data_IF_497263232020
#
_entry.id   IF_497263232020
#
_cell.length_a   1.000
_cell.length_b   1.000
_cell.length_c   1.000
_cell.angle_alpha   90.00
_cell.angle_beta   90.00
_cell.angle_gamma   90.00
#
_symmetry.space_group_name_H-M   'P 1'
#
loop_
_entity.id
_entity.type
_entity.pdbx_description
1 polymer ?
#
# COMPACT_ATOMS: atom_id res chain seq x y z
N UNK A 1 -50.20 7.89 -17.53
CA UNK A 1 -49.33 7.15 -16.72
C UNK A 1 -48.02 7.89 -17.45
N UNK A 2 -47.19 8.61 -16.11
CA UNK A 2 -46.25 8.74 -16.30
C UNK A 2 -44.88 8.43 -15.50
N UNK A 3 -44.29 7.43 -16.12
CA UNK A 3 -43.03 7.03 -15.55
C UNK A 3 -41.89 7.88 -15.50
N UNK A 4 -41.52 8.20 -14.07
CA UNK A 4 -40.69 8.93 -13.21
C UNK A 4 -39.50 7.77 -13.44
N UNK A 5 -38.84 8.69 -14.32
CA UNK A 5 -37.42 8.21 -14.75
C UNK A 5 -36.50 8.82 -13.65
N UNK A 6 -36.20 8.17 -12.14
CA UNK A 6 -35.24 8.96 -11.44
C UNK A 6 -33.98 8.64 -11.81
N UNK A 7 -33.34 9.69 -12.03
CA UNK A 7 -32.12 9.50 -12.12
C UNK A 7 -30.77 8.69 -11.42
N UNK A 8 -30.04 7.33 -11.63
CA UNK A 8 -29.30 6.88 -11.11
C UNK A 8 -28.55 7.52 -9.53
N UNK A 9 -29.12 7.65 -8.80
CA UNK A 9 -28.58 8.25 -7.06
C UNK A 9 -26.84 7.52 -7.56
N UNK A 10 -25.80 8.78 -7.68
CA UNK A 10 -25.01 8.53 -7.12
C UNK A 10 -24.47 7.71 -6.21
N UNK A 11 -22.80 7.41 -5.72
CA UNK A 11 -22.89 6.84 -4.77
C UNK A 11 -22.78 7.59 -3.68
N UNK A 12 -23.23 7.02 -2.97
CA UNK A 12 -23.47 7.84 -1.36
C UNK A 12 -22.00 8.07 -0.88
N UNK A 13 -21.57 9.07 -0.46
CA UNK A 13 -20.11 9.34 -0.33
C UNK A 13 -19.80 8.73 1.53
N UNK A 14 -18.93 7.98 1.75
CA UNK A 14 -18.77 7.37 2.75
C UNK A 14 -18.08 8.43 3.89
N UNK A 15 -18.20 7.92 4.80
CA UNK A 15 -17.51 8.69 5.95
C UNK A 15 -16.23 7.71 6.54
N UNK A 16 -14.72 9.15 5.86
CA UNK A 16 -13.98 8.49 7.03
C UNK A 16 -13.77 8.89 8.28
N UNK A 17 -14.07 7.83 9.29
CA UNK A 17 -14.24 7.95 10.74
C UNK A 17 -12.54 8.09 11.26
N UNK A 18 -11.25 7.36 10.79
CA UNK A 18 -10.28 7.30 11.49
C UNK A 18 -9.89 9.16 11.80
N UNK A 19 -9.51 9.33 12.96
CA UNK A 19 -9.35 10.42 13.22
C UNK A 19 -7.41 10.42 12.54
N UNK A 20 -6.80 9.33 12.43
CA UNK A 20 -5.72 9.63 11.73
C UNK A 20 -5.33 9.87 10.06
N UNK A 21 -6.90 9.86 9.43
CA UNK A 21 -6.98 10.54 8.18
C UNK A 21 -6.45 12.28 8.16
N UNK A 22 -7.66 13.24 8.89
CA UNK A 22 -7.47 14.28 9.01
C UNK A 22 -5.62 14.59 9.81
N UNK A 23 -5.14 14.18 10.60
CA UNK A 23 -3.78 14.24 11.36
C UNK A 23 -2.62 14.28 9.89
N UNK A 24 -2.92 12.97 9.06
CA UNK A 24 -2.32 12.79 7.84
C UNK A 24 -2.80 13.93 6.77
N UNK A 25 -3.28 14.07 6.80
CA UNK A 25 -3.83 15.30 5.58
C UNK A 25 -3.37 16.49 6.19
N UNK A 26 -3.47 16.72 6.86
CA UNK A 26 -3.10 18.43 7.38
C UNK A 26 -1.72 18.30 7.39
N UNK A 27 -0.88 17.28 7.29
CA UNK A 27 0.30 16.87 6.96
C UNK A 27 1.09 16.91 5.64
N UNK A 28 -0.15 16.95 4.68
CA UNK A 28 0.58 16.85 3.42
C UNK A 28 0.91 18.23 3.24
N UNK A 29 1.23 18.53 2.06
CA UNK A 29 1.48 19.73 1.12
C UNK A 29 1.15 19.44 -0.53
N UNK A 30 1.47 20.40 -1.03
CA UNK A 30 1.01 20.58 -2.82
C UNK A 30 2.49 19.55 -3.24
N UNK A 31 3.75 19.21 -2.65
CA UNK A 31 4.45 19.03 -3.37
C UNK A 31 4.85 17.05 -3.03
N UNK A 32 3.87 16.74 -2.18
CA UNK A 32 4.13 15.56 -2.04
C UNK A 32 3.00 14.73 -2.64
N UNK A 33 3.80 13.57 -3.80
CA UNK A 33 2.85 13.32 -4.24
C UNK A 33 3.23 11.64 -4.84
N UNK A 34 2.30 10.91 -5.47
CA UNK A 34 2.46 9.52 -5.37
C UNK A 34 2.13 9.17 -6.94
N UNK A 35 2.15 8.13 -7.55
CA UNK A 35 2.30 7.57 -9.10
C UNK A 35 1.32 7.07 -9.20
N UNK A 36 0.07 7.36 -10.14
CA UNK A 36 -1.35 7.10 -10.28
C UNK A 36 -1.36 5.40 -10.23
N UNK A 37 -0.21 4.47 -10.63
CA UNK A 37 -0.64 3.19 -10.74
C UNK A 37 -1.17 2.53 -9.08
N UNK A 38 -0.58 3.13 -8.18
CA UNK A 38 -1.01 3.21 -6.95
C UNK A 38 -2.70 3.47 -6.82
N UNK A 39 -3.05 4.47 -7.03
CA UNK A 39 -4.28 4.90 -7.05
C UNK A 39 -4.86 3.97 -7.89
N UNK A 40 -4.92 3.61 -8.71
CA UNK A 40 -5.51 2.48 -10.20
C UNK A 40 -5.68 1.05 -8.77
N UNK A 41 -4.59 0.92 -8.18
CA UNK A 41 -4.47 -0.13 -7.46
C UNK A 41 -5.17 -0.29 -6.15
N UNK A 42 -5.37 0.71 -5.37
CA UNK A 42 -6.67 0.50 -4.17
C UNK A 42 -7.84 0.55 -4.96
N UNK A 43 -8.22 0.89 -6.36
CA UNK A 43 -10.04 1.20 -6.97
C UNK A 43 -10.01 -0.58 -7.72
N UNK A 44 -8.89 -0.90 -7.86
CA UNK A 44 -8.81 -2.69 -8.43
C UNK A 44 -8.55 -3.32 -6.84
N UNK A 45 -8.15 -3.03 -5.98
CA UNK A 45 -8.45 -3.94 -4.84
C UNK A 45 -9.60 -3.63 -3.98
N UNK A 46 -10.59 -2.89 -4.11
CA UNK A 46 -11.71 -2.52 -3.74
C UNK A 46 -12.94 -3.19 -4.32
N UNK A 47 -12.76 -2.91 -5.96
CA UNK A 47 -13.66 -3.72 -6.60
C UNK A 47 -13.51 -5.02 -6.96
N UNK A 48 -12.05 -5.86 -6.58
CA UNK A 48 -11.81 -7.33 -6.30
C UNK A 48 -12.52 -7.70 -4.72
N UNK A 49 -12.40 -7.47 -3.90
CA UNK A 49 -12.56 -7.59 -2.11
C UNK A 49 -13.75 -7.09 -2.17
N UNK A 50 -14.05 -6.86 -2.64
CA UNK A 50 -15.72 -5.95 -2.26
C UNK A 50 -16.84 -6.60 -2.89
N UNK A 51 -16.99 -5.37 -3.94
CA UNK A 51 -17.49 -5.57 -5.24
C UNK A 51 -17.43 -4.28 -6.06
N UNK A 52 -17.71 -4.31 -7.86
CA UNK A 52 -17.50 -2.87 -8.61
C UNK A 52 -18.44 -1.86 -8.12
N UNK A 53 -19.41 -2.08 -6.94
CA UNK A 53 -20.16 -0.87 -6.53
C UNK A 53 -19.20 0.10 -5.76
N UNK A 54 -18.66 -0.83 -4.44
CA UNK A 54 -17.48 -0.70 -3.84
C UNK A 54 -16.19 0.14 -4.86
N UNK A 55 -15.89 -0.21 -5.73
CA UNK A 55 -14.64 0.35 -6.82
C UNK A 55 -15.23 2.05 -7.21
N UNK A 56 -16.26 1.99 -7.64
CA UNK A 56 -17.37 3.03 -8.32
C UNK A 56 -17.08 4.21 -7.03
N UNK A 57 -17.64 3.39 -5.52
CA UNK A 57 -17.55 4.51 -4.38
C UNK A 57 -16.28 5.18 -3.99
N UNK A 58 -15.69 4.24 -3.98
CA UNK A 58 -13.86 4.63 -3.47
C UNK A 58 -13.48 5.48 -4.68
N UNK A 59 -13.51 5.48 -5.86
CA UNK A 59 -13.29 6.33 -7.18
C UNK A 59 -14.03 8.24 -6.91
N UNK A 60 -15.38 8.04 -6.65
CA UNK A 60 -15.91 9.22 -6.30
C UNK A 60 -15.53 10.04 -5.24
N UNK A 61 -14.48 9.04 -3.98
CA UNK A 61 -14.14 9.74 -3.09
C UNK A 61 -12.70 11.10 -3.40
N UNK A 62 -12.41 11.18 -4.69
CA UNK A 62 -11.42 11.93 -5.59
C UNK A 62 -11.72 12.37 -6.77
N UNK A 63 -13.10 12.48 -6.98
CA UNK A 63 -14.16 12.89 -8.01
C UNK A 63 -14.09 12.31 -9.54
N UNK A 64 -13.80 10.60 -9.37
CA UNK A 64 -13.98 10.03 -10.63
C UNK A 64 -13.49 10.37 -11.86
N UNK A 65 -12.11 10.43 -10.97
CA UNK A 65 -10.53 11.01 -11.69
C UNK A 65 -10.26 9.76 -12.35
N UNK A 66 -9.40 9.85 -13.93
CA UNK A 66 -8.92 8.55 -14.20
C UNK A 66 -7.05 8.95 -13.94
N UNK A 67 -6.46 7.92 -13.53
CA UNK A 67 -5.32 8.34 -13.67
C UNK A 67 -4.00 7.62 -14.17
N UNK A 68 -3.49 7.72 -15.05
CA UNK A 68 -2.56 7.43 -15.50
C UNK A 68 -1.31 7.16 -15.03
N UNK A 69 -0.67 5.96 -14.91
CA UNK A 69 -0.26 5.63 -14.02
C UNK A 69 1.42 5.70 -13.60
N UNK A 70 1.86 6.53 -14.51
CA UNK A 70 3.66 6.58 -14.12
C UNK A 70 3.35 8.50 -14.36
N UNK A 71 2.07 9.16 -14.22
CA UNK A 71 2.05 10.48 -13.47
C UNK A 71 1.87 10.36 -12.16
N UNK A 72 2.20 11.90 -11.54
CA UNK A 72 2.27 12.15 -10.21
C UNK A 72 0.89 12.73 -9.76
N UNK A 73 0.19 12.29 -8.93
CA UNK A 73 -0.64 12.74 -8.28
C UNK A 73 -0.74 13.19 -6.71
N UNK A 74 -1.58 14.22 -6.06
CA UNK A 74 -1.39 14.67 -4.92
C UNK A 74 -1.46 13.52 -3.97
N UNK A 75 -0.65 13.53 -2.97
CA UNK A 75 -1.04 12.46 -1.76
C UNK A 75 -2.34 12.75 -0.95
N UNK A 76 -2.67 13.70 -0.52
CA UNK A 76 -3.94 14.10 -0.47
C UNK A 76 -5.28 13.08 -0.55
N UNK A 77 -5.11 13.30 -2.39
CA UNK A 77 -5.81 12.56 -2.82
C UNK A 77 -6.03 10.84 -2.75
N UNK A 78 -4.08 10.54 -2.62
CA UNK A 78 -4.54 9.02 -1.91
C UNK A 78 -5.05 8.78 -0.73
N UNK A 79 -4.46 9.50 0.25
CA UNK A 79 -5.13 9.61 1.26
C UNK A 79 -6.36 9.18 1.68
N UNK A 80 -7.65 10.33 0.85
CA UNK A 80 -8.68 10.11 1.04
C UNK A 80 -9.19 8.69 0.12
N UNK A 81 -9.02 8.55 -0.96
CA UNK A 81 -8.81 7.28 -1.39
C UNK A 81 -8.67 6.32 -0.70
N UNK A 82 -7.35 5.95 -0.24
CA UNK A 82 -7.31 4.15 0.88
C UNK A 82 -7.80 4.62 1.83
N UNK A 83 -8.55 5.72 2.56
CA UNK A 83 -8.74 5.88 4.11
C UNK A 83 -10.66 5.60 3.20
N UNK A 84 -11.03 5.79 2.35
CA UNK A 84 -12.70 5.42 1.64
C UNK A 84 -12.38 3.80 1.93
N UNK A 85 -11.29 3.17 0.90
CA UNK A 85 -11.13 1.87 0.90
C UNK A 85 -11.35 1.05 2.00
N UNK A 86 -10.61 1.66 3.04
CA UNK A 86 -10.67 0.97 4.37
C UNK A 86 -11.56 1.06 4.99
N UNK A 87 -12.39 2.29 4.67
CA UNK A 87 -13.66 2.10 5.41
C UNK A 87 -14.53 1.15 4.34
N UNK A 88 -14.56 1.20 3.30
CA UNK A 88 -15.57 0.05 2.65
C UNK A 88 -14.66 -1.46 3.01
N UNK A 89 -13.69 -1.70 2.86
CA UNK A 89 -13.18 -2.86 3.50
C UNK A 89 -13.63 -4.02 4.68
N UNK A 90 -13.04 -2.92 5.89
CA UNK A 90 -13.13 -3.14 7.17
C UNK A 90 -13.81 -3.97 7.33
N UNK A 91 -15.44 -3.82 7.54
CA UNK A 91 -16.53 -5.06 7.96
C UNK A 91 -16.30 -6.19 7.15
N UNK A 92 -15.02 -6.23 5.80
CA UNK A 92 -15.18 -7.87 5.13
C UNK A 92 -14.01 -8.28 6.12
N UNK A 93 -13.19 -7.64 6.62
CA UNK A 93 -11.83 -8.36 6.77
C UNK A 93 -11.36 -8.21 8.12
N UNK A 94 -12.51 -7.77 8.84
CA UNK A 94 -12.05 -7.39 10.47
C UNK A 94 -11.25 -6.40 10.84
N UNK A 95 -11.82 -5.28 10.63
CA UNK A 95 -11.38 -4.23 11.01
C UNK A 95 -10.35 -3.24 10.04
N UNK A 96 -10.29 -2.10 10.39
CA UNK A 96 -9.32 -0.85 9.48
C UNK A 96 -8.07 -1.56 9.49
N UNK A 97 -7.09 -1.99 10.24
CA UNK A 97 -5.88 -2.54 10.73
C UNK A 97 -5.81 -2.98 9.14
N UNK A 98 -6.99 -4.30 9.75
CA UNK A 98 -6.31 -5.70 8.15
C UNK A 98 -6.70 -5.10 7.00
N UNK A 99 -7.89 -3.77 6.65
CA UNK A 99 -7.73 -3.55 5.41
C UNK A 99 -6.53 -2.90 4.59
N UNK A 100 -5.98 -1.63 5.69
CA UNK A 100 -4.90 -1.58 5.18
C UNK A 100 -3.58 -2.20 4.85
N UNK A 101 -3.82 -3.66 5.53
CA UNK A 101 -2.58 -4.45 5.59
C UNK A 101 -2.89 -5.29 4.48
N UNK A 102 -4.26 -5.28 3.68
CA UNK A 102 -4.59 -6.25 2.38
C UNK A 102 -4.48 -4.96 1.44
N UNK A 103 -4.71 -3.79 1.58
CA UNK A 103 -4.55 -2.55 0.37
C UNK A 103 -2.80 -2.39 0.18
N UNK A 104 -1.83 -2.90 0.95
CA UNK A 104 -0.92 -2.50 0.83
C UNK A 104 -0.08 -3.88 0.30
N UNK A 105 -0.81 -5.29 0.94
CA UNK A 105 -0.36 -6.36 -0.08
C UNK A 105 -0.74 -6.18 -1.44
N UNK A 106 -2.02 -5.78 -1.85
CA UNK A 106 -2.41 -6.09 -3.00
C UNK A 106 -1.54 -4.70 -4.30
N UNK A 107 -1.41 -3.67 -3.32
CA UNK A 107 -0.59 -2.41 -4.40
C UNK A 107 0.87 -3.23 -4.76
N UNK A 108 1.27 -4.25 -3.72
CA UNK A 108 2.80 -4.60 -4.23
C UNK A 108 2.66 -5.90 -5.30
N UNK A 109 1.70 -6.72 -5.26
CA UNK A 109 1.31 -7.74 -6.29
C UNK A 109 1.03 -7.07 -7.57
N UNK A 110 0.43 -6.00 -7.47
CA UNK A 110 0.28 -4.97 -8.45
C UNK A 110 1.48 -4.42 -9.40
N UNK A 111 2.49 -4.01 -8.32
CA UNK A 111 3.26 -3.35 -9.01
C UNK A 111 4.35 -4.54 -9.15
N UNK A 112 4.51 -5.68 -8.43
CA UNK A 112 5.23 -6.77 -9.15
C UNK A 112 4.85 -7.41 -10.11
N UNK A 113 3.70 -7.23 -10.24
CA UNK A 113 3.03 -7.82 -12.07
C UNK A 113 3.55 -6.43 -13.32
N UNK A 114 4.09 -5.60 -13.04
CA UNK A 114 4.74 -4.55 -13.85
C UNK A 114 5.74 -5.44 -14.69
N UNK A 115 6.38 -4.66 -15.65
CA UNK A 115 7.77 -5.05 -16.70
C UNK A 115 8.64 -4.54 -15.24
N UNK A 116 8.74 -3.32 -14.74
CA UNK A 116 9.66 -2.68 -13.50
C UNK A 116 9.52 -4.04 -12.55
N UNK A 117 8.06 -4.24 -12.14
CA UNK A 117 8.41 -5.17 -11.23
C UNK A 117 9.00 -6.67 -11.09
N UNK A 118 8.76 -6.60 -12.46
CA UNK A 118 9.45 -8.22 -12.47
C UNK A 118 11.17 -8.12 -13.01
N UNK A 119 11.30 -7.11 -13.54
CA UNK A 119 12.70 -6.65 -13.40
C UNK A 119 13.11 -7.15 -12.10
N UNK A 120 12.91 -6.60 -11.39
CA UNK A 120 13.07 -6.23 -9.74
C UNK A 120 13.07 -7.41 -8.95
N UNK A 121 11.76 -8.38 -9.46
CA UNK A 121 12.31 -9.90 -8.74
C UNK A 121 13.37 -10.71 -9.41
N UNK A 122 13.46 -10.25 -10.63
CA UNK A 122 14.66 -11.32 -11.55
C UNK A 122 16.12 -11.08 -11.32
N UNK A 123 16.45 -10.00 -10.68
CA UNK A 123 17.11 -9.54 -9.94
C UNK A 123 17.32 -10.08 -9.03
N UNK A 124 16.47 -9.74 -8.03
CA UNK A 124 16.51 -10.31 -6.79
C UNK A 124 16.66 -11.69 -6.69
N UNK A 125 16.25 -13.01 -7.58
CA UNK A 125 16.27 -14.21 -7.55
C UNK A 125 15.12 -14.75 -6.03
N UNK A 126 15.64 -15.23 -5.29
CA UNK A 126 14.84 -15.68 -4.11
C UNK A 126 15.71 -14.95 -2.89
N UNK A 127 16.51 -14.04 -2.98
CA UNK A 127 17.04 -13.27 -2.10
C UNK A 127 16.37 -12.15 -1.37
N UNK A 128 15.94 -12.65 -0.09
CA UNK A 128 15.23 -11.45 0.66
C UNK A 128 15.80 -10.21 0.94
N UNK A 129 17.06 -10.58 1.23
CA UNK A 129 18.00 -9.31 1.49
C UNK A 129 18.12 -8.71 0.27
N UNK A 130 17.98 -8.89 -0.63
CA UNK A 130 18.78 -8.23 -2.33
C UNK A 130 17.63 -7.66 -2.61
N UNK A 131 16.29 -8.02 -2.20
CA UNK A 131 14.80 -7.61 -2.59
C UNK A 131 14.30 -6.34 -2.00
N UNK A 132 14.75 -6.72 -0.20
CA UNK A 132 14.39 -5.46 0.52
C UNK A 132 15.79 -3.99 0.33
N UNK A 133 17.08 -4.72 -0.01
CA UNK A 133 17.79 -3.48 -0.57
C UNK A 133 17.70 -2.49 -1.53
N UNK A 134 16.79 -2.83 -2.16
CA UNK A 134 16.35 -1.93 -3.58
C UNK A 134 14.99 -1.57 -3.30
N UNK A 135 13.98 -1.58 -2.40
CA UNK A 135 13.07 -0.94 -1.30
C UNK A 135 12.73 0.61 -1.12
N UNK A 136 13.72 1.51 -0.50
CA UNK A 136 14.60 2.48 -0.81
C UNK A 136 14.72 3.34 -2.08
N UNK A 137 14.69 2.52 -3.22
CA UNK A 137 15.23 3.03 -4.39
C UNK A 137 13.78 3.00 -5.21
N UNK A 138 12.74 1.88 -4.93
CA UNK A 138 11.85 1.47 -5.39
C UNK A 138 10.86 2.87 -4.93
N UNK A 139 11.04 2.84 -4.02
CA UNK A 139 9.93 4.24 -2.72
C UNK A 139 10.19 5.59 -3.87
N UNK A 140 11.76 5.93 -4.08
CA UNK A 140 12.40 6.80 -4.40
C UNK A 140 11.60 7.22 -5.76
N UNK A 141 10.97 6.59 -6.72
CA UNK A 141 10.39 6.80 -7.99
C UNK A 141 9.29 6.64 -7.26
N UNK A 142 8.36 6.14 -6.72
CA UNK A 142 6.97 6.02 -6.68
C UNK A 142 6.36 7.08 -5.94
N UNK A 143 7.40 8.11 -4.98
CA UNK A 143 6.89 9.07 -4.42
C UNK A 143 7.52 10.04 -4.32
N UNK A 144 7.13 11.20 -3.62
CA UNK A 144 8.29 12.45 -3.84
C UNK A 144 8.32 12.90 -2.04
N UNK A 145 8.47 12.27 -1.47
CA UNK A 145 8.44 12.53 -0.22
C UNK A 145 9.04 11.22 0.39
N UNK A 146 9.56 11.71 1.94
CA UNK A 146 10.08 11.02 2.94
C UNK A 146 11.56 10.08 2.21
N UNK A 147 11.91 9.24 3.32
CA UNK A 147 13.11 8.72 3.65
C UNK A 147 12.77 7.02 4.09
N UNK A 148 13.40 6.15 3.34
CA UNK A 148 13.34 4.85 3.95
C UNK A 148 14.65 3.92 4.18
N UNK A 149 15.39 3.29 4.62
CA UNK A 149 16.55 2.99 5.02
C UNK A 149 16.23 1.51 5.80
N UNK A 150 16.68 0.10 5.38
CA UNK A 150 17.31 -1.05 5.60
C UNK A 150 18.19 -1.44 6.57
N UNK A 151 18.16 -1.83 7.49
CA UNK A 151 19.16 -2.20 8.36
C UNK A 151 19.24 -3.69 8.52
N UNK A 152 20.04 -4.74 8.41
CA UNK A 152 19.87 -6.34 8.69
C UNK A 152 20.51 -6.39 10.04
N UNK A 153 19.44 -7.36 11.00
CA UNK A 153 20.47 -7.95 11.74
C UNK A 153 20.70 -9.04 12.17
N UNK A 154 20.46 -10.21 11.03
CA UNK A 154 20.95 -11.53 10.83
C UNK A 154 20.36 -11.66 9.23
N UNK A 155 20.45 -13.22 9.07
CA UNK A 155 19.99 -13.94 8.11
C UNK A 155 18.28 -13.64 7.58
N UNK A 156 17.54 -14.10 8.74
CA UNK A 156 16.13 -13.75 8.77
C UNK A 156 15.36 -12.17 9.19
N UNK A 157 16.02 -11.36 9.45
CA UNK A 157 15.95 -10.66 9.88
C UNK A 157 16.34 -8.99 9.66
N UNK A 158 15.72 -8.19 9.89
CA UNK A 158 15.78 -6.65 9.52
C UNK A 158 15.11 -5.73 10.15
N UNK A 159 15.36 -3.93 10.13
CA UNK A 159 14.62 -3.13 10.05
C UNK A 159 14.59 -2.35 9.15
N UNK A 160 13.36 -1.80 8.59
CA UNK A 160 13.39 -0.70 7.88
C UNK A 160 12.58 0.48 8.26
N UNK A 161 13.54 1.73 8.36
CA UNK A 161 13.00 2.70 9.06
C UNK A 161 12.51 3.31 7.68
N UNK A 162 11.46 4.30 7.98
CA UNK A 162 10.48 4.95 7.10
C UNK A 162 10.16 6.13 7.87
N UNK A 163 10.77 7.40 7.25
CA UNK A 163 10.37 9.11 8.07
C UNK A 163 10.14 9.70 6.30
N UNK A 164 8.83 10.66 7.41
CA UNK A 164 7.65 11.44 6.16
C UNK A 164 6.84 10.40 5.54
N UNK A 165 6.40 9.26 5.73
CA UNK A 165 5.27 8.75 5.32
C UNK A 165 3.77 8.54 5.72
N UNK A 166 3.07 8.79 4.55
CA UNK A 166 1.89 9.41 4.65
C UNK A 166 0.57 8.43 4.94
N UNK A 167 0.92 6.91 4.58
CA UNK A 167 0.07 5.80 4.92
C UNK A 167 0.32 5.05 6.38
N UNK A 168 -0.58 4.73 7.06
CA UNK A 168 -0.91 3.85 8.33
C UNK A 168 0.34 2.76 8.21
N UNK A 169 1.00 2.35 9.26
CA UNK A 169 2.05 1.56 9.42
C UNK A 169 1.03 0.01 8.77
N UNK A 170 0.24 -0.44 8.83
CA UNK A 170 -0.62 -1.55 8.84
C UNK A 170 -0.30 -1.84 7.28
N UNK A 171 -0.64 -0.54 6.42
CA UNK A 171 -0.72 -0.56 4.41
C UNK A 171 0.96 -1.06 4.60
N UNK A 172 2.14 -0.72 5.07
CA UNK A 172 3.40 -1.08 4.74
C UNK A 172 3.67 -2.71 5.18
N UNK A 173 3.42 -2.76 6.56
CA UNK A 173 3.35 -4.28 6.95
C UNK A 173 2.70 -4.90 5.59
N UNK A 174 1.52 -4.77 4.76
CA UNK A 174 0.95 -5.27 4.00
C UNK A 174 1.93 -5.31 2.65
N UNK A 175 2.76 -4.42 2.56
CA UNK A 175 3.63 -4.13 1.53
C UNK A 175 4.71 -4.93 1.74
N UNK A 176 5.12 -4.90 2.69
CA UNK A 176 6.42 -6.02 3.20
C UNK A 176 6.53 -7.22 3.26
N UNK A 177 5.31 -7.70 3.86
CA UNK A 177 4.97 -9.54 4.00
C UNK A 177 4.58 -9.65 2.44
N UNK A 178 4.05 -8.84 1.18
CA UNK A 178 4.15 -9.37 0.07
C UNK A 178 5.44 -9.34 -0.73
N UNK A 179 6.30 -8.13 -0.60
CA UNK A 179 7.48 -8.42 -0.67
C UNK A 179 8.33 -9.51 -0.67
N UNK A 180 8.84 -9.59 0.59
CA UNK A 180 8.92 -11.33 1.30
C UNK A 180 8.50 -12.68 0.69
N UNK A 181 7.55 -12.62 0.45
CA UNK A 181 6.51 -13.69 0.03
C UNK A 181 7.05 -13.56 -1.67
N UNK A 182 7.16 -13.07 -1.95
CA UNK A 182 7.26 -12.34 -3.37
C UNK A 182 8.86 -13.10 -4.22
N UNK A 183 9.67 -13.51 -3.07
CA UNK A 183 11.11 -14.24 -3.22
C UNK A 183 10.70 -15.70 -2.29
N UNK A 184 9.54 -15.97 -2.10
CA UNK A 184 9.79 -17.10 -1.36
C UNK A 184 10.02 -17.39 -0.19
N UNK A 185 10.22 -16.38 0.48
CA UNK A 185 10.59 -15.95 2.43
C UNK A 185 9.58 -16.68 3.05
N UNK A 186 9.53 -17.61 3.81
CA UNK A 186 8.83 -18.28 4.87
C UNK A 186 8.57 -17.77 6.09
N UNK A 187 7.48 -17.87 6.80
CA UNK A 187 7.27 -17.65 8.59
C UNK A 187 7.55 -16.17 8.52
N UNK A 188 7.32 -15.23 7.37
CA UNK A 188 7.40 -13.49 7.46
C UNK A 188 6.28 -12.73 8.13
N UNK A 189 7.08 -12.36 9.09
CA UNK A 189 6.19 -11.40 10.21
C UNK A 189 6.82 -10.33 9.87
N UNK A 190 6.17 -9.06 10.08
CA UNK A 190 6.37 -7.22 9.87
C UNK A 190 5.24 -7.14 10.66
N UNK A 191 6.10 -6.40 11.63
CA UNK A 191 5.65 -5.40 13.02
C UNK A 191 5.76 -4.11 12.57
N UNK A 192 4.88 -3.37 12.38
CA UNK A 192 5.32 -1.53 12.40
C UNK A 192 5.13 -1.21 13.60
N UNK A 193 5.50 0.21 13.90
CA UNK A 193 5.80 0.59 14.73
C UNK A 193 6.17 1.58 14.67
N UNK A 194 4.71 3.03 15.19
CA UNK A 194 5.17 4.29 14.54
C UNK A 194 5.93 5.06 15.82
N UNK A 195 6.82 5.49 15.42
CA UNK A 195 7.33 6.74 15.89
C UNK A 195 7.31 8.50 15.85
N UNK A 196 6.41 8.34 15.30
CA UNK A 196 5.93 9.81 14.91
C UNK A 196 4.87 10.00 14.14
N UNK A 197 4.56 11.56 13.85
CA UNK A 197 3.20 11.46 13.26
C UNK A 197 3.04 10.67 11.96
N UNK A 198 4.43 10.80 10.76
CA UNK A 198 4.15 10.04 9.97
C UNK A 198 6.10 9.61 10.04
N UNK A 199 6.60 8.82 11.00
CA UNK A 199 7.36 8.24 11.01
C UNK A 199 7.23 6.78 11.81
N UNK A 200 7.77 5.59 10.97
CA UNK A 200 7.54 4.35 11.82
C UNK A 200 8.58 3.55 11.49
N UNK A 201 9.05 2.66 12.52
CA UNK A 201 10.02 1.59 12.15
C UNK A 201 9.31 0.24 12.09
N UNK A 202 9.88 -0.66 10.86
CA UNK A 202 8.87 -1.88 11.04
C UNK A 202 9.93 -2.98 10.96
N UNK A 203 9.85 -3.61 12.39
CA UNK A 203 10.62 -5.22 12.75
C UNK A 203 10.10 -6.37 11.55
N UNK A 204 11.01 -7.00 10.79
CA UNK A 204 11.07 -8.05 9.64
C UNK A 204 11.72 -8.90 10.09
N UNK A 205 11.12 -9.76 9.81
CA UNK A 205 11.28 -11.34 10.94
C UNK A 205 10.97 -12.47 8.83
N UNK A 206 11.66 -13.38 9.12
CA UNK A 206 11.87 -14.61 7.92
C UNK A 206 12.30 -15.85 8.60
N UNK A 207 12.67 -16.82 7.63
CA UNK A 207 13.41 -17.82 8.03
C UNK A 207 13.98 -18.02 7.29
N UNK A 208 15.69 -17.87 7.85
CA UNK A 208 16.27 -17.84 6.80
C UNK A 208 16.50 -18.92 5.26
N UNK A 209 17.28 -18.85 3.93
CA UNK A 209 17.36 -19.50 3.23
C UNK A 209 18.12 -20.95 4.10
N UNK A 210 17.25 -21.83 3.63
CA UNK A 210 18.21 -23.37 3.41
C UNK A 210 19.29 -23.01 2.55
N UNK A 211 20.64 -23.20 3.85
CA UNK A 211 21.66 -22.92 3.17
C UNK A 211 21.77 -24.70 2.59
N UNK A 212 21.48 -24.78 1.63
CA UNK A 212 21.30 -26.52 1.55
C UNK A 212 22.53 -26.90 2.17
N UNK A 213 22.79 -27.90 2.73
CA UNK A 213 23.95 -28.53 3.11
C UNK A 213 24.72 -29.26 1.23
N UNK A 214 25.72 -29.00 1.59
CA UNK A 214 26.58 -29.48 0.08
C UNK A 214 26.97 -30.73 0.85
N UNK A 215 26.25 -31.81 0.87
CA UNK A 215 27.14 -32.98 1.09
C UNK A 215 27.60 -33.48 -0.40
#
# INVERSE_FOLDING_TARGET
MATSSSAPKGPTPVKITSPDFERRLALATADDTAKGMFFNGVVQAVGKLVNAQAATTCLAAVGDRKFVDFFNYPIAWFLRLSFTAAELLAPAVGGHESAFRKLGMQATHDFLATGVGKTLLLLAGRDAKRLLTAVPGAFKTAVSYGERRVDFSGNGAGTLTMRRDFMPPAYHEGVLIAVLQAVGAKNVSVVGKAVGPLDADYHLRWDPEDEGGQS
#
